data_IF_023347987147
#
_entry.id   IF_023347987147
#
_cell.length_a   1.000
_cell.length_b   1.000
_cell.length_c   1.000
_cell.angle_alpha   90.00
_cell.angle_beta   90.00
_cell.angle_gamma   90.00
#
_symmetry.space_group_name_H-M   'P 1'
#
loop_
_entity.id
_entity.type
_entity.pdbx_description
1 polymer ?
#
# COMPACT_ATOMS: atom_id res chain seq x y z
N UNK A 1 -3.26 -30.03 -5.47
CA UNK A 1 -3.34 -29.72 -4.21
C UNK A 1 -2.14 -28.26 -4.82
N UNK A 2 -2.74 -26.98 -4.35
CA UNK A 2 -1.92 -26.32 -4.09
C UNK A 2 -1.45 -25.77 -3.28
N UNK A 3 0.02 -25.29 -3.26
CA UNK A 3 1.28 -25.28 -2.21
C UNK A 3 0.59 -24.15 -0.95
N UNK A 4 0.23 -24.53 0.36
CA UNK A 4 0.37 -23.34 1.14
C UNK A 4 1.04 -22.17 0.89
N UNK A 5 0.79 -20.93 1.31
CA UNK A 5 1.58 -19.68 1.42
C UNK A 5 2.02 -19.68 2.77
N UNK A 6 3.18 -19.32 2.93
CA UNK A 6 3.81 -19.08 4.27
C UNK A 6 3.58 -18.46 5.48
N UNK A 7 3.29 -17.35 4.38
CA UNK A 7 3.41 -15.97 4.86
C UNK A 7 1.83 -15.86 5.86
N UNK A 8 1.66 -14.74 6.86
CA UNK A 8 0.81 -14.52 7.69
C UNK A 8 -0.09 -13.42 7.57
N UNK A 9 0.85 -12.57 7.44
CA UNK A 9 0.73 -10.92 6.83
C UNK A 9 1.63 -10.42 5.67
N UNK A 10 0.70 -10.28 5.10
CA UNK A 10 1.13 -9.63 3.31
C UNK A 10 0.56 -8.43 3.09
N UNK A 11 1.35 -7.11 3.00
CA UNK A 11 1.32 -5.79 2.50
C UNK A 11 0.99 -5.71 1.01
N UNK A 12 0.30 -5.46 0.62
CA UNK A 12 0.03 -4.42 -0.73
C UNK A 12 0.36 -2.99 -0.33
N UNK A 13 1.25 -2.61 -1.17
CA UNK A 13 2.07 -1.34 -1.07
C UNK A 13 2.18 -0.78 -2.42
N UNK A 14 2.44 0.76 -2.39
CA UNK A 14 2.13 1.60 -3.87
C UNK A 14 1.86 2.37 -4.12
N UNK A 15 1.99 3.44 -5.32
CA UNK A 15 1.31 5.10 -5.14
C UNK A 15 -0.29 4.83 -5.54
N UNK A 16 -0.89 6.09 -5.18
CA UNK A 16 -2.19 6.06 -5.22
C UNK A 16 -2.62 5.67 -6.60
N UNK A 17 -3.81 5.12 -6.99
CA UNK A 17 -3.87 4.44 -8.18
C UNK A 17 -3.47 3.18 -8.72
N UNK A 18 -2.48 2.50 -8.00
CA UNK A 18 -1.80 1.30 -8.55
C UNK A 18 -2.93 0.41 -8.50
N UNK A 19 -3.18 0.10 -7.59
CA UNK A 19 -4.39 -1.22 -7.73
C UNK A 19 -4.09 -1.46 -6.00
N UNK A 20 -3.89 -1.21 -5.04
CA UNK A 20 -3.57 -1.77 -4.08
C UNK A 20 -4.75 -2.49 -3.52
N UNK A 21 -5.86 -1.82 -3.51
CA UNK A 21 -7.34 -2.37 -2.83
C UNK A 21 -7.61 -3.55 -3.43
N UNK A 22 -7.91 -3.18 -5.11
CA UNK A 22 -8.12 -4.44 -5.72
C UNK A 22 -7.92 -5.56 -5.61
N UNK A 23 -5.86 -5.67 -5.95
CA UNK A 23 -4.88 -6.27 -5.32
C UNK A 23 -5.18 -7.69 -4.10
N UNK A 24 -5.55 -6.45 -3.27
CA UNK A 24 -5.65 -7.00 -1.65
C UNK A 24 -6.55 -7.85 -1.44
N UNK A 25 -7.98 -7.27 -1.72
CA UNK A 25 -9.13 -8.04 -2.17
C UNK A 25 -9.10 -9.55 -2.94
N UNK A 26 -8.77 -9.78 -3.67
CA UNK A 26 -8.64 -10.65 -4.76
C UNK A 26 -7.54 -11.83 -4.03
N UNK A 27 -6.56 -10.96 -3.65
CA UNK A 27 -5.70 -12.13 -2.65
C UNK A 27 -6.28 -12.66 -1.14
N UNK A 28 -7.44 -11.66 -0.72
CA UNK A 28 -7.82 -12.04 0.56
C UNK A 28 -8.98 -13.39 0.22
N UNK A 29 -9.64 -13.19 -0.93
CA UNK A 29 -10.52 -14.37 -1.37
C UNK A 29 -9.79 -14.97 -1.34
N UNK A 30 -8.60 -15.52 -2.28
CA UNK A 30 -8.17 -16.82 -2.69
C UNK A 30 -7.25 -17.29 -1.49
N UNK A 31 -7.14 -16.81 -0.53
CA UNK A 31 -6.15 -16.93 0.69
C UNK A 31 -7.11 -17.41 1.90
N UNK A 32 -8.30 -17.19 1.76
CA UNK A 32 -9.25 -16.98 2.72
C UNK A 32 -9.04 -16.49 3.89
N UNK A 33 -8.29 -14.86 3.28
CA UNK A 33 -7.80 -14.29 4.64
C UNK A 33 -8.56 -13.33 5.37
N UNK A 34 -7.89 -12.84 6.14
CA UNK A 34 -8.44 -10.88 6.76
C UNK A 34 -8.37 -10.28 6.14
N UNK A 35 -8.87 -9.77 5.22
CA UNK A 35 -8.61 -7.95 4.95
C UNK A 35 -8.63 -6.81 5.40
N UNK A 36 -7.82 -6.18 5.30
CA UNK A 36 -7.25 -4.95 6.19
C UNK A 36 -6.90 -3.52 5.18
N UNK A 37 -8.54 -2.65 5.11
CA UNK A 37 -7.98 -2.03 4.09
C UNK A 37 -7.68 -0.46 4.70
N UNK A 38 -7.33 0.42 4.19
CA UNK A 38 -7.06 1.77 4.51
C UNK A 38 -8.89 2.66 3.86
N UNK A 39 -9.45 3.18 5.04
CA UNK A 39 -11.10 4.01 4.26
C UNK A 39 -10.73 5.30 4.85
N UNK A 40 -10.29 5.85 3.25
CA UNK A 40 -9.53 7.32 2.53
C UNK A 40 -11.22 8.09 2.60
N UNK A 41 -12.03 7.62 2.60
CA UNK A 41 -13.12 7.67 2.35
C UNK A 41 -13.93 8.35 3.64
N UNK A 42 -13.50 7.78 4.63
CA UNK A 42 -13.44 8.29 6.79
C UNK A 42 -13.02 9.45 6.44
N UNK A 43 -12.12 10.00 5.86
CA UNK A 43 -10.89 10.97 6.26
C UNK A 43 -11.41 12.63 5.80
N UNK A 44 -12.19 12.87 6.85
CA UNK A 44 -13.21 14.50 6.77
C UNK A 44 -12.05 15.58 6.27
N UNK A 45 -10.79 15.39 5.81
CA UNK A 45 -10.08 16.32 6.05
C UNK A 45 -9.23 16.12 4.82
N UNK A 46 -9.31 15.27 4.00
CA UNK A 46 -8.58 14.89 2.78
C UNK A 46 -8.98 15.19 1.43
N UNK A 47 -10.58 15.75 1.18
CA UNK A 47 -10.80 16.31 0.20
C UNK A 47 -10.18 17.91 0.30
N UNK A 48 -9.93 18.06 1.30
CA UNK A 48 -10.04 19.91 1.49
C UNK A 48 -8.10 19.44 1.36
N UNK A 49 -7.28 18.82 1.24
CA UNK A 49 -6.32 18.51 1.65
C UNK A 49 -5.85 18.64 -0.05
N UNK A 50 -6.41 17.80 -0.56
CA UNK A 50 -6.42 17.39 -2.06
C UNK A 50 -6.84 19.46 -2.91
N UNK A 51 -7.35 19.82 -2.66
CA UNK A 51 -8.12 21.56 -2.79
C UNK A 51 -7.08 22.27 -2.85
N UNK A 52 -6.65 22.52 -1.30
CA UNK A 52 -5.31 23.12 -0.76
C UNK A 52 -4.81 22.03 0.62
N UNK A 53 -3.83 21.66 0.09
CA UNK A 53 -2.69 21.41 1.38
C UNK A 53 -2.72 22.26 2.77
N UNK A 54 -2.63 23.37 2.84
CA UNK A 54 -2.75 24.16 3.87
C UNK A 54 -3.34 24.35 4.90
N UNK A 55 -3.23 23.67 5.72
CA UNK A 55 -3.79 23.73 7.02
C UNK A 55 -4.77 22.40 7.35
N UNK A 56 -4.54 21.72 5.83
CA UNK A 56 -5.99 20.38 6.22
C UNK A 56 -4.48 18.69 5.73
N UNK A 57 -3.21 19.24 5.30
CA UNK A 57 -2.48 18.15 5.46
C UNK A 57 -2.33 17.04 6.96
N UNK A 58 -1.55 18.06 7.74
CA UNK A 58 -1.49 17.48 9.13
C UNK A 58 -2.74 17.14 10.00
N UNK A 59 -3.84 17.47 9.50
CA UNK A 59 -5.48 16.77 10.16
C UNK A 59 -5.79 15.28 8.96
N UNK A 60 -5.39 15.67 7.81
CA UNK A 60 -6.01 14.75 7.21
C UNK A 60 -4.13 13.72 7.74
N UNK A 61 -3.36 13.31 7.40
CA UNK A 61 -1.98 12.43 7.97
C UNK A 61 -2.38 12.03 9.74
N UNK A 62 -2.56 12.69 10.25
CA UNK A 62 -3.43 12.42 11.48
C UNK A 62 -4.52 11.56 12.26
N UNK A 63 -5.63 11.41 11.13
CA UNK A 63 -6.63 10.47 10.43
C UNK A 63 -6.57 9.16 10.61
N UNK A 64 -5.38 9.19 9.23
CA UNK A 64 -5.15 8.08 8.56
C UNK A 64 -3.95 7.58 9.73
N UNK A 65 -3.03 8.11 10.41
CA UNK A 65 -2.51 7.47 11.51
C UNK A 65 -3.30 6.58 12.62
N UNK A 66 -4.20 7.52 12.96
CA UNK A 66 -5.20 6.99 14.12
C UNK A 66 -5.97 6.11 13.47
N UNK A 67 -6.23 5.93 12.50
CA UNK A 67 -7.18 5.01 11.45
C UNK A 67 -6.53 3.75 11.70
N UNK A 68 -4.89 3.67 11.50
CA UNK A 68 -4.42 2.27 11.41
C UNK A 68 -3.64 1.71 12.42
N UNK A 69 -3.51 2.59 13.46
CA UNK A 69 -3.49 2.26 14.80
C UNK A 69 -4.52 1.85 15.76
N UNK A 70 -5.82 1.92 15.31
CA UNK A 70 -6.71 1.39 15.88
C UNK A 70 -7.31 0.11 15.38
N UNK A 71 -7.21 -0.37 13.92
CA UNK A 71 -7.30 -1.43 13.13
C UNK A 71 -6.39 -2.67 13.53
N UNK A 72 -4.83 -1.85 13.72
CA UNK A 72 -3.77 -2.91 14.33
C UNK A 72 -3.97 -3.23 15.55
N UNK A 73 -4.50 -2.26 16.35
CA UNK A 73 -4.63 -2.80 17.88
C UNK A 73 -6.02 -3.46 18.39
N UNK A 74 -6.74 -3.87 17.38
CA UNK A 74 -7.71 -4.84 16.97
C UNK A 74 -7.29 -6.44 16.58
N UNK A 75 -6.17 -5.71 15.59
CA UNK A 75 -5.54 -7.28 14.92
C UNK A 75 -4.68 -8.23 16.58
N UNK A 76 -4.11 -7.55 17.26
CA UNK A 76 -3.96 -8.04 18.27
C UNK A 76 -4.66 -8.94 19.28
N UNK A 77 -5.65 -8.53 19.34
CA UNK A 77 -7.12 -8.94 20.46
C UNK A 77 -7.56 -10.20 19.79
N UNK A 78 -7.71 -10.71 18.25
CA UNK A 78 -7.88 -11.75 17.90
C UNK A 78 -6.98 -12.63 17.87
N UNK A 79 -6.14 -12.96 18.61
CA UNK A 79 -5.41 -14.72 18.59
C UNK A 79 -5.90 -15.86 19.37
N UNK A 80 -6.73 -16.59 18.61
CA UNK A 80 -7.44 -17.29 18.77
C UNK A 80 -7.08 -18.58 17.37
N UNK A 81 -6.80 -18.07 16.31
CA UNK A 81 -6.89 -18.63 15.25
C UNK A 81 -6.13 -18.54 14.17
N UNK A 82 -5.17 -18.97 13.30
CA UNK A 82 -4.09 -18.84 12.81
C UNK A 82 -4.72 -18.56 11.10
N UNK A 83 -5.53 -17.42 11.17
CA UNK A 83 -5.50 -16.52 10.03
C UNK A 83 -4.44 -16.12 9.35
N UNK A 84 -4.41 -16.20 8.03
CA UNK A 84 -3.49 -15.15 6.83
C UNK A 84 -4.27 -14.05 6.98
N UNK A 85 -3.64 -13.13 6.78
CA UNK A 85 -3.82 -11.49 6.67
C UNK A 85 -3.73 -10.71 5.39
N UNK A 86 -4.32 -9.63 4.79
CA UNK A 86 -3.71 -9.56 3.87
C UNK A 86 -4.22 -7.19 4.03
N UNK A 87 -3.48 -6.53 3.97
CA UNK A 87 -3.17 -5.36 4.34
C UNK A 87 -3.22 -4.75 2.65
N UNK A 88 -3.38 -3.30 2.59
CA UNK A 88 -3.58 -2.77 1.43
C UNK A 88 -2.24 -1.48 2.21
N UNK A 89 -1.96 -1.49 3.13
CA UNK A 89 -1.15 -0.30 3.62
C UNK A 89 0.07 -0.77 4.21
N UNK A 90 1.41 -0.10 4.06
CA UNK A 90 2.22 -0.44 5.47
C UNK A 90 2.46 0.72 6.30
N UNK A 91 2.05 0.31 7.82
CA UNK A 91 2.48 1.37 8.96
C UNK A 91 3.59 2.40 8.77
N UNK A 92 4.45 1.51 8.16
CA UNK A 92 6.07 2.40 8.88
C UNK A 92 6.09 3.44 7.25
N UNK A 93 5.31 3.13 6.81
CA UNK A 93 5.37 4.05 5.51
C UNK A 93 4.53 5.22 5.91
N UNK A 94 3.94 5.96 6.69
CA UNK A 94 3.00 6.55 7.34
C UNK A 94 3.91 7.36 7.27
N UNK A 95 5.01 7.72 7.63
CA UNK A 95 6.00 8.82 8.44
C UNK A 95 6.87 9.30 6.86
N UNK A 96 6.96 8.27 5.54
CA UNK A 96 7.44 9.01 4.56
C UNK A 96 5.83 9.77 3.89
N UNK A 97 4.30 9.34 3.88
CA UNK A 97 3.94 10.46 3.55
C UNK A 97 3.60 11.79 4.24
N UNK A 98 3.72 11.80 5.55
CA UNK A 98 3.95 12.91 6.26
C UNK A 98 5.24 14.16 6.05
N UNK A 99 6.49 13.37 5.60
CA UNK A 99 7.75 13.52 5.32
C UNK A 99 7.22 14.46 4.14
N UNK A 100 6.61 13.99 2.76
CA UNK A 100 6.64 14.23 1.65
C UNK A 100 5.29 15.48 1.69
N UNK A 101 4.19 15.23 2.49
CA UNK A 101 3.02 16.41 2.88
C UNK A 101 3.48 17.48 3.42
N UNK A 102 4.06 17.24 4.87
CA UNK A 102 3.83 18.57 5.85
C UNK A 102 5.11 18.96 5.68
N UNK A 103 5.18 20.43 5.92
CA UNK A 103 6.57 21.01 6.60
C UNK A 103 6.69 20.35 7.80
N UNK A 104 8.07 21.04 7.96
CA UNK A 104 9.23 20.84 8.49
C UNK A 104 8.38 21.09 10.60
N UNK A 105 7.56 21.54 10.19
CA UNK A 105 7.10 21.97 12.08
C UNK A 105 5.80 20.85 11.97
N UNK A 106 5.33 21.08 10.87
CA UNK A 106 4.23 20.02 11.18
C UNK A 106 4.51 18.11 11.03
N UNK A 107 5.86 18.26 10.67
CA UNK A 107 6.19 16.67 10.66
C UNK A 107 6.82 16.70 11.42
N UNK A 108 7.55 17.86 12.11
CA UNK A 108 8.06 17.33 13.60
C UNK A 108 6.95 16.91 14.73
N UNK A 109 5.70 17.79 14.95
CA UNK A 109 4.81 17.14 15.66
C UNK A 109 4.14 16.10 15.43
N UNK A 110 3.92 15.83 13.82
CA UNK A 110 3.39 14.17 13.59
C UNK A 110 4.77 13.29 14.55
N UNK A 111 5.88 13.41 13.98
CA UNK A 111 6.85 12.34 14.59
C UNK A 111 6.44 12.49 16.07
N UNK A 112 6.58 13.38 16.52
CA UNK A 112 6.49 13.23 18.31
C UNK A 112 5.19 12.20 18.34
N UNK A 113 4.02 12.57 17.84
CA UNK A 113 2.56 11.14 18.31
C UNK A 113 2.45 9.90 17.58
N UNK A 114 3.45 10.24 15.94
CA UNK A 114 3.50 8.60 15.65
C UNK A 114 4.28 7.45 16.84
N UNK A 115 5.77 8.11 17.03
CA UNK A 115 6.56 7.63 17.93
C UNK A 115 5.53 7.34 19.35
N UNK A 116 4.60 7.60 19.74
CA UNK A 116 3.77 8.03 21.27
C UNK A 116 2.82 6.36 20.72
N UNK A 117 2.35 6.46 19.85
CA UNK A 117 0.62 6.00 19.46
C UNK A 117 1.55 4.83 18.53
N UNK A 118 2.47 4.38 17.71
CA UNK A 118 2.97 3.67 17.54
C UNK A 118 3.62 2.67 18.31
N UNK A 119 3.68 1.97 18.81
CA UNK A 119 4.04 0.44 19.69
C UNK A 119 4.05 -0.82 19.02
N UNK A 120 5.15 -1.31 18.58
CA UNK A 120 5.36 -2.59 18.45
C UNK A 120 4.47 -2.92 17.05
N UNK A 121 4.65 -2.60 15.92
CA UNK A 121 3.56 -2.56 15.01
C UNK A 121 4.14 -4.22 14.34
N UNK A 122 3.29 -4.70 14.06
CA UNK A 122 2.99 -5.97 13.08
C UNK A 122 4.67 -6.00 12.21
N UNK A 123 5.24 -6.67 11.96
CA UNK A 123 6.04 -6.92 10.80
C UNK A 123 5.93 -7.91 9.56
N UNK A 124 5.35 -7.26 8.47
CA UNK A 124 4.55 -8.13 7.73
C UNK A 124 5.93 -9.36 7.10
N UNK A 125 5.39 -10.07 6.55
CA UNK A 125 6.41 -11.81 6.31
C UNK A 125 6.38 -11.58 5.08
N UNK A 126 5.55 -10.74 4.15
CA UNK A 126 5.99 -10.59 2.83
C UNK A 126 5.26 -8.92 2.42
N UNK A 127 6.05 -7.99 1.85
CA UNK A 127 5.62 -6.19 1.27
C UNK A 127 5.10 -6.89 -0.53
N UNK A 128 4.33 -6.83 -1.34
CA UNK A 128 4.23 -6.51 -2.69
C UNK A 128 4.08 -5.05 -2.99
N UNK A 129 5.13 -4.87 -3.60
CA UNK A 129 5.45 -3.34 -4.02
C UNK A 129 5.00 -3.05 -5.33
N UNK A 130 3.60 -2.51 -5.90
CA UNK A 130 2.99 -2.14 -7.04
C UNK A 130 3.60 -1.05 -7.35
N UNK A 131 4.53 -1.08 -8.80
CA UNK A 131 5.02 0.13 -9.27
C UNK A 131 4.33 0.27 -10.66
N UNK A 132 4.37 2.29 -11.09
CA UNK A 132 3.50 2.17 -12.49
C UNK A 132 4.15 3.50 -12.83
N UNK A 133 4.18 4.26 -13.95
CA UNK A 133 4.51 5.01 -13.89
C UNK A 133 3.11 6.10 -13.99
N UNK A 134 3.75 7.68 -14.19
CA UNK A 134 2.91 8.56 -12.95
C UNK A 134 1.80 8.66 -13.91
N UNK A 135 1.68 8.73 -15.19
CA UNK A 135 0.83 8.69 -16.50
C UNK A 135 0.28 7.46 -16.42
N UNK A 136 0.16 6.81 -16.25
CA UNK A 136 -1.14 4.91 -15.96
C UNK A 136 -1.55 5.46 -14.59
N UNK A 137 -0.71 5.85 -13.32
CA UNK A 137 -1.49 6.29 -12.50
C UNK A 137 -2.73 7.31 -12.56
N UNK A 138 -2.42 8.50 -13.19
CA UNK A 138 -3.22 9.40 -13.51
C UNK A 138 -4.07 9.14 -14.25
N UNK A 139 -4.09 8.05 -15.30
CA UNK A 139 -4.91 7.75 -16.17
C UNK A 139 -6.15 6.67 -14.94
N UNK A 140 -5.35 5.51 -14.54
CA UNK A 140 -6.45 5.05 -13.51
C UNK A 140 -7.34 6.23 -12.73
N UNK A 141 -6.54 6.76 -11.78
CA UNK A 141 -7.25 7.74 -10.98
C UNK A 141 -8.51 8.45 -11.91
N UNK A 142 -8.21 8.89 -12.77
CA UNK A 142 -9.28 9.52 -13.97
C UNK A 142 -10.34 8.37 -13.78
N UNK A 143 -10.40 7.20 -14.39
CA UNK A 143 -11.05 6.40 -14.41
C UNK A 143 -12.14 5.84 -13.48
N UNK A 144 -11.27 5.92 -12.38
CA UNK A 144 -12.05 5.31 -10.95
C UNK A 144 -12.95 6.61 -10.35
N UNK A 145 -12.73 8.25 -10.77
CA UNK A 145 -13.82 9.01 -10.61
C UNK A 145 -13.89 9.07 -9.13
N UNK A 146 -12.73 8.65 -8.28
CA UNK A 146 -13.32 9.33 -6.87
C UNK A 146 -12.96 10.98 -6.74
N UNK A 147 -14.03 11.59 -6.58
CA UNK A 147 -13.90 13.02 -6.87
C UNK A 147 -12.86 14.03 -5.94
N UNK A 148 -12.82 13.32 -4.82
CA UNK A 148 -11.46 13.86 -3.88
C UNK A 148 -10.48 13.88 -4.15
N UNK A 149 -9.71 12.84 -5.76
CA UNK A 149 -8.22 12.64 -5.91
C UNK A 149 -8.55 12.95 -7.67
N UNK A 150 -9.69 13.48 -7.93
CA UNK A 150 -9.28 14.08 -8.88
C UNK A 150 -9.07 15.59 -8.76
N UNK A 151 -8.49 15.65 -7.61
CA UNK A 151 -8.08 16.81 -7.41
C UNK A 151 -6.00 16.91 -7.01
N UNK A 152 -5.94 15.57 -7.66
CA UNK A 152 -4.36 15.41 -6.76
C UNK A 152 -3.57 15.75 -8.16
N UNK A 153 -2.81 16.43 -7.80
CA UNK A 153 -1.51 17.17 -8.69
C UNK A 153 -0.83 16.24 -9.38
N UNK A 154 -0.24 16.06 -10.48
CA UNK A 154 0.67 15.70 -11.09
C UNK A 154 2.30 15.52 -10.76
N UNK A 155 2.75 16.86 -9.72
CA UNK A 155 3.53 16.68 -9.23
C UNK A 155 4.00 16.40 -7.96
N UNK A 156 2.81 16.45 -7.01
CA UNK A 156 2.62 15.80 -6.00
C UNK A 156 2.78 14.35 -6.25
N UNK A 157 2.18 13.65 -7.18
CA UNK A 157 2.44 12.00 -7.38
C UNK A 157 3.78 12.00 -7.88
N UNK A 158 4.21 12.80 -8.73
CA UNK A 158 5.55 12.40 -8.94
C UNK A 158 6.57 12.35 -7.93
N UNK A 159 6.19 13.70 -6.78
CA UNK A 159 7.25 13.37 -5.41
C UNK A 159 6.99 12.14 -4.48
N UNK A 160 5.60 11.76 -4.65
CA UNK A 160 5.22 10.96 -4.23
C UNK A 160 5.65 9.36 -4.47
N UNK A 161 5.96 9.20 -5.97
CA UNK A 161 6.42 8.13 -6.83
C UNK A 161 7.25 7.78 -6.32
N UNK A 162 8.59 8.92 -6.36
CA UNK A 162 10.06 9.27 -6.69
C UNK A 162 10.18 9.12 -4.59
N UNK A 163 9.71 9.43 -3.81
CA UNK A 163 9.73 8.94 -2.64
C UNK A 163 9.72 7.33 -2.02
N UNK A 164 8.62 7.06 -3.04
CA UNK A 164 8.59 5.30 -2.57
C UNK A 164 9.80 4.73 -3.38
N UNK A 165 10.07 4.93 -4.27
CA UNK A 165 11.08 4.22 -4.80
C UNK A 165 12.10 4.18 -4.42
N UNK A 166 12.42 5.36 -3.81
CA UNK A 166 13.76 5.73 -2.47
C UNK A 166 13.44 4.72 -1.51
N UNK A 167 12.38 4.61 -0.78
CA UNK A 167 11.98 3.92 0.83
C UNK A 167 12.03 2.24 0.23
N UNK A 168 11.45 1.44 -1.04
CA UNK A 168 11.63 0.31 -0.92
C UNK A 168 12.73 -0.10 -2.21
N UNK A 169 13.74 1.17 -2.42
CA UNK A 169 14.88 0.65 -3.05
C UNK A 169 15.97 0.16 -1.45
N UNK A 170 15.76 0.78 -0.23
CA UNK A 170 16.25 0.42 0.64
C UNK A 170 15.69 -0.16 2.18
N UNK A 171 14.58 -1.03 1.23
CA UNK A 171 13.54 -1.48 2.53
C UNK A 171 14.07 -2.97 2.77
N UNK A 172 13.99 -3.26 4.29
CA UNK A 172 14.79 -4.58 4.33
C UNK A 172 13.97 -5.40 5.39
N UNK A 173 13.10 -4.88 6.08
CA UNK A 173 12.86 -5.03 7.22
C UNK A 173 11.28 -6.61 6.99
N UNK A 174 11.26 -6.61 5.85
CA UNK A 174 10.51 -7.64 4.78
C UNK A 174 11.03 -8.48 3.82
N UNK A 175 10.33 -9.68 3.39
CA UNK A 175 10.69 -9.94 2.04
C UNK A 175 10.10 -9.07 1.24
N UNK A 176 10.62 -8.73 -0.21
CA UNK A 176 10.19 -7.78 -1.07
C UNK A 176 10.00 -8.29 -2.09
N UNK A 177 8.69 -8.06 -2.77
CA UNK A 177 8.44 -8.46 -4.09
C UNK A 177 8.02 -7.14 -4.67
N UNK A 178 8.48 -6.59 -5.60
CA UNK A 178 8.24 -5.73 -6.52
C UNK A 178 7.85 -6.26 -8.09
N UNK A 179 6.35 -5.07 -8.40
CA UNK A 179 5.87 -5.91 -9.69
C UNK A 179 6.03 -4.37 -10.02
N UNK A 180 5.77 -4.58 -11.42
CA UNK A 180 5.53 -3.80 -12.92
C UNK A 180 4.20 -3.74 -12.70
N UNK A 181 3.19 -2.96 -12.11
CA UNK A 181 1.56 -3.14 -12.26
C UNK A 181 1.25 -2.34 -13.70
N UNK A 182 2.21 -1.51 -14.20
CA UNK A 182 2.27 -1.19 -15.92
C UNK A 182 1.62 -2.15 -16.86
N UNK A 183 2.76 -3.42 -16.24
CA UNK A 183 3.31 -4.07 -17.61
C UNK A 183 1.87 -5.75 -17.41
N UNK A 184 1.41 -5.78 -16.42
CA UNK A 184 0.26 -6.58 -15.58
C UNK A 184 -1.02 -6.04 -15.12
N UNK A 185 -2.27 -6.94 -15.15
CA UNK A 185 -3.21 -6.53 -14.68
C UNK A 185 -4.00 -7.49 -13.61
N UNK A 186 -3.12 -7.84 -12.61
CA UNK A 186 -3.55 -9.13 -11.65
C UNK A 186 -5.20 -8.90 -11.00
N UNK A 187 -5.61 -8.08 -11.24
CA UNK A 187 -7.26 -7.63 -11.02
C UNK A 187 -7.63 -7.95 -11.73
N UNK A 188 -7.62 -7.87 -12.75
CA UNK A 188 -8.72 -7.99 -14.15
C UNK A 188 -8.38 -9.55 -15.22
N UNK A 189 -6.88 -9.70 -14.91
CA UNK A 189 -6.24 -11.02 -15.61
C UNK A 189 -6.17 -12.02 -14.80
N UNK A 190 -6.84 -13.37 -15.03
CA UNK A 190 -6.39 -14.51 -14.21
C UNK A 190 -4.86 -14.93 -14.40
N UNK A 191 -4.18 -14.74 -15.53
CA UNK A 191 -3.14 -15.76 -15.82
C UNK A 191 -1.98 -14.65 -15.32
N UNK A 192 -1.78 -13.56 -15.09
CA UNK A 192 -0.95 -12.80 -14.58
C UNK A 192 -1.08 -12.40 -12.96
N UNK A 193 -2.63 -12.93 -12.46
CA UNK A 193 -2.60 -12.97 -10.70
C UNK A 193 -1.93 -14.60 -10.43
N UNK A 194 -2.15 -15.72 -11.49
CA UNK A 194 -1.54 -17.09 -10.95
C UNK A 194 -0.01 -16.59 -11.11
N UNK A 195 0.47 -16.17 -12.09
CA UNK A 195 1.79 -16.01 -12.12
C UNK A 195 2.53 -15.05 -11.00
N UNK A 196 1.80 -14.11 -10.50
CA UNK A 196 1.93 -13.39 -9.16
C UNK A 196 1.79 -14.13 -8.05
N UNK A 197 0.72 -14.70 -7.73
CA UNK A 197 0.18 -15.73 -6.62
C UNK A 197 1.70 -16.60 -6.90
N UNK A 198 1.73 -17.66 -7.79
CA UNK A 198 2.97 -18.05 -7.68
C UNK A 198 4.51 -17.71 -7.46
N UNK A 199 4.62 -16.06 -7.94
CA UNK A 199 5.86 -15.38 -7.35
C UNK A 199 5.23 -15.48 -5.64
N UNK A 200 4.27 -15.32 -4.64
CA UNK A 200 4.40 -14.72 -3.22
C UNK A 200 4.40 -16.16 -3.22
N UNK A 201 3.98 -17.21 -3.28
CA UNK A 201 4.50 -18.40 -2.97
C UNK A 201 5.86 -18.88 -2.43
N UNK A 202 6.40 -18.82 -3.66
CA UNK A 202 8.07 -18.51 -3.46
C UNK A 202 9.22 -17.67 -2.83
N UNK A 203 8.35 -16.59 -2.56
CA UNK A 203 8.71 -15.61 -1.99
C UNK A 203 9.29 -15.93 -0.68
N UNK A 204 10.61 -15.86 0.38
CA UNK A 204 10.86 -16.32 1.44
C UNK A 204 11.87 -15.23 1.84
N UNK A 205 12.53 -14.30 1.37
CA UNK A 205 13.72 -13.48 1.84
C UNK A 205 14.11 -12.60 0.65
N UNK A 206 14.91 -11.31 0.97
CA UNK A 206 15.34 -10.88 0.03
C UNK A 206 14.67 -9.76 -0.91
N UNK A 207 14.72 -9.42 -2.04
CA UNK A 207 14.27 -8.53 -2.97
C UNK A 207 14.00 -9.38 -4.41
N UNK A 208 12.87 -9.35 -4.78
CA UNK A 208 12.44 -10.20 -6.40
C UNK A 208 11.48 -9.05 -6.98
N UNK A 209 12.28 -8.82 -8.21
CA UNK A 209 11.71 -8.06 -9.35
C UNK A 209 11.00 -9.32 -10.35
N UNK A 210 9.16 -8.47 -9.84
CA UNK A 210 8.10 -9.77 -10.74
C UNK A 210 8.10 -8.84 -12.42
N UNK A 211 9.32 -8.97 -13.34
CA UNK A 211 8.21 -8.73 -14.38
C UNK A 211 7.84 -10.12 -15.52
N UNK A 212 6.53 -9.88 -15.59
CA UNK A 212 5.69 -10.99 -16.15
C UNK A 212 6.38 -11.26 -17.48
N UNK A 213 6.85 -12.80 -17.73
CA UNK A 213 7.01 -13.01 -19.26
C UNK A 213 6.14 -12.18 -20.24
N UNK A 214 6.28 -11.60 -21.22
CA UNK A 214 5.00 -11.32 -22.10
C UNK A 214 5.34 -12.70 -22.74
N UNK A 215 4.53 -13.36 -23.06
CA UNK A 215 4.32 -14.06 -23.92
C UNK A 215 4.58 -12.88 -25.04
N UNK A 216 5.21 -13.02 -25.96
CA UNK A 216 5.59 -12.82 -27.28
C UNK A 216 4.75 -13.08 -28.15
N UNK A 217 3.81 -12.37 -28.57
CA UNK A 217 2.80 -13.01 -29.75
C UNK A 217 3.60 -12.63 -30.87
N UNK A 218 3.99 -14.08 -31.16
CA UNK A 218 4.84 -14.36 -33.15
C UNK A 218 3.55 -13.76 -33.42
#
# INVERSE_FOLDING_TARGET
MTEPVPQRYIVIEGPIGVGKTSLARRLAETLSADLILEQAESNPFLERFYRDPVGAALPAQLHFLFQRVQQLAAFRQDDLFSTIRVSDYLLEKDRLFARVTLDEAEFGLYDQIYSRVVIDPPKPDLVIFLQAPVDVLLQRISRRGIKAEQLIERAYLERLNEAYARFFHDYEAAPLLIVNAAAIDPTANDADYEELLGAVRRMKRGKLYFNPLRHAVI
#
